data_IF_706392558937
#
_entry.id   IF_706392558937
#
_cell.length_a   1.000
_cell.length_b   1.000
_cell.length_c   1.000
_cell.angle_alpha   90.00
_cell.angle_beta   90.00
_cell.angle_gamma   90.00
#
_symmetry.space_group_name_H-M   'P 1'
#
loop_
_entity.id
_entity.type
_entity.pdbx_description
1 polymer ?
#
# COMPACT_ATOMS: atom_id res chain seq x y z
N UNK A 1 -11.72 -6.13 13.58
CA UNK A 1 -11.27 -4.71 13.35
C UNK A 1 -10.52 -4.44 12.63
N UNK A 2 -10.19 -3.71 11.38
CA UNK A 2 -9.60 -3.25 10.77
C UNK A 2 -8.44 -1.92 10.75
N UNK A 3 -7.25 -2.30 11.24
CA UNK A 3 -6.65 -0.72 11.52
C UNK A 3 -5.78 -0.19 10.05
N UNK A 4 -5.43 0.69 10.17
CA UNK A 4 -4.58 1.41 9.02
C UNK A 4 -2.91 1.51 9.86
N UNK A 5 -2.36 1.06 9.28
CA UNK A 5 -0.76 1.60 9.81
C UNK A 5 0.03 1.88 8.86
N UNK A 6 0.97 2.91 8.74
CA UNK A 6 1.74 3.40 8.14
C UNK A 6 3.02 2.30 7.64
N UNK A 7 3.50 2.09 6.61
CA UNK A 7 5.40 1.32 6.44
C UNK A 7 6.05 1.66 7.21
N UNK A 8 6.28 2.75 7.62
CA UNK A 8 7.15 3.67 8.27
C UNK A 8 7.04 3.70 9.51
N UNK A 9 5.91 3.18 10.03
CA UNK A 9 5.81 3.06 11.66
C UNK A 9 6.29 2.28 12.07
N UNK A 10 6.88 1.87 13.46
CA UNK A 10 7.60 0.91 13.98
C UNK A 10 6.28 -0.66 13.91
N UNK A 11 7.12 -1.45 13.65
CA UNK A 11 5.93 -2.78 14.23
C UNK A 11 5.60 -2.42 15.87
N UNK A 12 4.63 -3.39 16.16
CA UNK A 12 4.27 -3.29 16.99
C UNK A 12 3.35 -5.02 17.22
N UNK A 13 3.69 -5.47 18.71
CA UNK A 13 2.90 -6.75 18.81
C UNK A 13 1.24 -6.87 18.27
N UNK A 14 0.66 -5.67 18.71
CA UNK A 14 -0.79 -4.89 18.96
C UNK A 14 -1.24 -5.13 17.20
N UNK A 15 -0.17 -5.25 16.46
CA UNK A 15 -0.08 -5.38 14.94
C UNK A 15 -1.34 -6.18 14.14
N UNK A 16 -0.84 -7.97 14.88
CA UNK A 16 -1.53 -8.97 14.18
C UNK A 16 -0.66 -9.44 13.03
N UNK A 17 -2.09 -9.96 12.22
CA UNK A 17 -1.61 -10.21 10.54
C UNK A 17 -1.19 -9.13 9.69
N UNK A 18 -0.51 -8.63 9.35
CA UNK A 18 -0.13 -7.20 8.65
C UNK A 18 -0.10 -7.72 6.55
N UNK A 19 -1.15 -6.81 6.09
CA UNK A 19 -1.14 -6.95 4.83
C UNK A 19 -0.92 -5.34 4.25
N UNK A 20 0.35 -5.97 3.25
CA UNK A 20 0.52 -4.50 2.26
C UNK A 20 -0.21 -4.62 1.18
N UNK A 21 -1.23 -3.38 1.15
CA UNK A 21 -1.97 -3.17 0.23
C UNK A 21 -1.72 -2.47 -1.32
N UNK A 22 -0.12 -2.22 -1.03
CA UNK A 22 0.06 -0.88 -1.97
C UNK A 22 0.76 -1.60 -3.07
N UNK A 23 0.68 -1.44 -4.30
CA UNK A 23 1.00 -1.48 -5.74
C UNK A 23 2.45 -1.54 -5.79
N UNK A 24 3.46 -0.47 -5.22
CA UNK A 24 4.09 0.04 -5.32
C UNK A 24 5.16 -0.29 -3.90
N UNK A 25 6.62 -0.82 -4.23
CA UNK A 25 7.23 -1.31 -2.90
C UNK A 25 7.86 0.23 -2.55
N UNK A 26 7.36 0.88 -0.55
CA UNK A 26 7.70 1.32 0.03
C UNK A 26 9.58 2.39 -0.20
N UNK A 27 9.28 3.38 -0.52
CA UNK A 27 10.34 3.60 -0.91
C UNK A 27 11.25 4.26 0.47
N UNK A 28 12.43 3.55 0.09
CA UNK A 28 13.20 3.91 1.39
C UNK A 28 13.62 2.83 2.14
N UNK A 29 12.47 1.59 1.76
CA UNK A 29 12.65 0.40 2.65
C UNK A 29 13.24 -0.85 2.40
N UNK A 30 13.89 -1.61 2.74
CA UNK A 30 14.38 -2.40 2.10
C UNK A 30 13.29 -4.01 2.43
N UNK A 31 13.36 -5.03 1.55
CA UNK A 31 12.32 -6.25 1.64
C UNK A 31 11.85 -6.59 2.54
N UNK A 32 13.30 -6.94 3.44
CA UNK A 32 13.35 -7.76 4.40
C UNK A 32 13.35 -7.21 5.76
N UNK A 33 13.21 -6.07 5.55
CA UNK A 33 13.32 -4.73 6.78
C UNK A 33 11.37 -4.64 7.01
N UNK A 34 10.60 -4.64 6.50
CA UNK A 34 9.26 -4.75 6.29
C UNK A 34 8.41 -6.40 6.49
N UNK A 35 8.56 -5.96 7.59
CA UNK A 35 7.33 -7.35 8.71
C UNK A 35 6.50 -7.41 7.86
N UNK A 36 5.78 -8.08 6.91
CA UNK A 36 4.21 -8.54 6.46
C UNK A 36 4.15 -9.51 6.29
N UNK A 37 2.72 -10.12 6.71
CA UNK A 37 2.70 -11.59 6.12
C UNK A 37 2.01 -11.78 4.80
N UNK A 38 1.30 -10.65 4.14
CA UNK A 38 0.92 -11.01 2.62
C UNK A 38 1.16 -9.39 1.86
N UNK A 39 1.43 -9.82 1.07
CA UNK A 39 1.32 -8.38 -0.04
C UNK A 39 0.11 -8.69 -1.29
N UNK A 40 -1.05 -8.44 -0.52
CA UNK A 40 -2.00 -8.35 -1.49
C UNK A 40 -1.87 -6.85 -2.38
N UNK A 41 -1.19 -7.35 -3.75
CA UNK A 41 -1.71 -6.29 -5.06
C UNK A 41 -2.80 -6.23 -5.43
N UNK A 42 -4.24 -7.48 -5.43
CA UNK A 42 -5.27 -7.10 -5.84
C UNK A 42 -6.26 -6.21 -5.49
N UNK A 43 -6.07 -6.07 -3.92
CA UNK A 43 -6.38 -4.74 -3.41
C UNK A 43 -5.64 -3.32 -4.12
N UNK A 44 -4.90 -3.22 -4.53
CA UNK A 44 -3.83 -2.11 -4.84
C UNK A 44 -4.73 -1.76 -6.19
N UNK A 45 -4.60 -0.39 -6.63
CA UNK A 45 -5.08 0.16 -7.91
C UNK A 45 -4.31 -0.25 -9.32
N UNK A 46 -4.91 -0.52 -10.47
CA UNK A 46 -4.62 -1.00 -11.38
C UNK A 46 -3.14 -0.05 -11.65
N UNK A 47 -2.51 -0.41 -12.62
CA UNK A 47 -1.30 -0.08 -12.99
C UNK A 47 -1.80 1.62 -13.97
N UNK A 48 -2.44 1.08 -14.86
CA UNK A 48 -3.39 2.18 -15.83
C UNK A 48 -4.18 3.35 -15.00
N UNK A 49 -5.16 3.05 -14.01
CA UNK A 49 -5.38 3.79 -12.66
C UNK A 49 -4.86 4.73 -12.30
N UNK A 50 -3.50 4.16 -11.87
CA UNK A 50 -2.84 4.84 -10.98
C UNK A 50 -1.35 6.27 -11.89
N UNK A 51 -1.30 5.55 -13.12
CA UNK A 51 -0.65 5.69 -14.56
C UNK A 51 -1.61 7.46 -14.89
N UNK A 52 -3.42 7.84 -15.14
CA UNK A 52 -3.70 8.07 -15.15
C UNK A 52 -4.25 9.39 -14.29
N UNK A 53 -4.51 8.93 -12.79
CA UNK A 53 -4.39 9.82 -11.66
C UNK A 53 -3.06 10.59 -11.49
N UNK A 54 -1.96 10.32 -11.49
CA UNK A 54 -0.62 10.96 -11.66
C UNK A 54 0.08 11.36 -12.51
N UNK A 55 -0.52 11.05 -14.06
CA UNK A 55 -0.89 11.86 -15.12
C UNK A 55 -1.91 13.20 -15.19
N UNK A 56 -3.01 13.51 -13.91
CA UNK A 56 -3.97 14.58 -14.60
C UNK A 56 -4.37 14.16 -15.36
N UNK A 57 -4.71 13.25 -15.50
CA UNK A 57 -6.16 12.88 -16.74
C UNK A 57 -6.94 11.98 -15.73
N UNK A 58 -6.83 11.92 -14.55
CA UNK A 58 -8.12 11.30 -13.98
C UNK A 58 -7.78 12.41 -12.50
N UNK A 59 -9.13 12.74 -11.90
CA UNK A 59 -8.84 13.37 -10.87
C UNK A 59 -9.62 12.40 -9.53
N UNK A 60 -9.54 12.56 -8.05
CA UNK A 60 -9.38 11.77 -7.15
C UNK A 60 -10.90 11.54 -7.04
N UNK A 61 -12.01 12.53 -7.71
CA UNK A 61 -13.17 11.79 -7.27
C UNK A 61 -13.68 10.26 -8.63
N UNK A 62 -12.94 10.45 -9.59
CA UNK A 62 -12.95 9.30 -10.59
C UNK A 62 -11.85 8.00 -10.29
N UNK A 63 -11.24 8.24 -8.99
CA UNK A 63 -10.33 7.33 -8.95
C UNK A 63 -10.64 6.04 -8.19
N UNK A 64 -11.14 4.80 -8.79
CA UNK A 64 -11.75 3.43 -8.31
C UNK A 64 -11.81 2.20 -9.43
#
# INVERSE_FOLDING_TARGET
MIQCKRVYDPQEASDGYRILVDRLWPRGIKKEALNYDEWCKILAPSTDLRKAFHGETLDFAHFS
#
